data_IF_250087309376
#
_entry.id   IF_250087309376
#
_cell.length_a   1.000
_cell.length_b   1.000
_cell.length_c   1.000
_cell.angle_alpha   90.00
_cell.angle_beta   90.00
_cell.angle_gamma   90.00
#
_symmetry.space_group_name_H-M   'P 1'
#
loop_
_entity.id
_entity.type
_entity.pdbx_description
1 polymer ?
#
# COMPACT_ATOMS: atom_id res chain seq x y z
N UNK A 1 -46.44 19.91 -27.14
CA UNK A 1 -45.95 18.69 -28.10
C UNK A 1 -44.47 18.87 -28.29
N UNK A 2 -43.96 19.71 -28.69
CA UNK A 2 -42.67 19.43 -28.39
C UNK A 2 -41.79 18.74 -27.05
N UNK A 3 -42.67 20.24 -26.27
CA UNK A 3 -41.55 19.63 -24.79
C UNK A 3 -42.42 19.04 -23.95
N UNK A 4 -42.95 18.12 -24.23
CA UNK A 4 -43.51 17.05 -23.38
C UNK A 4 -42.71 16.06 -24.09
N UNK A 5 -42.21 16.01 -25.27
CA UNK A 5 -41.35 15.13 -26.14
C UNK A 5 -40.10 14.74 -25.31
N UNK A 6 -39.38 16.41 -25.12
CA UNK A 6 -38.28 16.52 -24.85
C UNK A 6 -38.12 16.13 -23.03
N UNK A 7 -39.36 16.41 -22.25
CA UNK A 7 -39.07 15.96 -21.06
C UNK A 7 -38.91 14.11 -21.09
N UNK A 8 -40.10 14.13 -22.03
CA UNK A 8 -39.94 12.07 -21.72
C UNK A 8 -39.12 11.23 -22.77
N UNK A 9 -37.67 11.76 -23.19
CA UNK A 9 -37.07 11.55 -23.69
C UNK A 9 -35.90 11.00 -22.65
N UNK A 10 -35.93 12.58 -22.12
CA UNK A 10 -34.85 13.15 -21.14
C UNK A 10 -35.06 11.61 -19.64
N UNK A 11 -36.45 11.32 -19.72
CA UNK A 11 -36.86 10.44 -18.50
C UNK A 11 -36.48 9.08 -18.80
N UNK A 12 -36.21 8.88 -20.16
CA UNK A 12 -36.05 7.05 -21.31
C UNK A 12 -34.27 7.25 -20.79
N UNK A 13 -33.43 8.43 -20.83
CA UNK A 13 -32.46 8.35 -21.27
C UNK A 13 -31.37 8.06 -19.32
N UNK A 14 -32.24 8.44 -18.70
CA UNK A 14 -31.86 8.34 -17.32
C UNK A 14 -31.71 6.93 -16.68
N UNK A 15 -32.30 5.51 -17.34
CA UNK A 15 -32.01 4.65 -16.67
C UNK A 15 -31.51 3.50 -16.58
N UNK A 16 -30.13 3.52 -17.49
CA UNK A 16 -29.52 2.64 -17.48
C UNK A 16 -27.90 2.92 -17.19
N UNK A 17 -27.71 2.76 -16.22
CA UNK A 17 -26.72 3.00 -15.25
C UNK A 17 -26.54 1.03 -15.34
N UNK A 18 -25.93 0.83 -16.61
CA UNK A 18 -24.86 -1.08 -16.80
C UNK A 18 -24.26 -0.95 -15.69
N UNK A 19 -24.50 -1.58 -14.30
CA UNK A 19 -24.02 -1.91 -13.36
C UNK A 19 -22.42 -3.08 -13.82
N UNK A 20 -21.16 -3.00 -14.27
CA UNK A 20 -20.00 -3.93 -14.45
C UNK A 20 -20.25 -4.76 -13.38
N UNK A 21 -20.13 -6.20 -13.59
CA UNK A 21 -19.72 -6.84 -12.14
C UNK A 21 -18.50 -7.48 -13.17
N UNK A 22 -17.33 -7.45 -11.85
CA UNK A 22 -15.61 -8.01 -11.92
C UNK A 22 -15.93 -9.59 -11.24
N UNK A 23 -14.89 -10.21 -12.00
CA UNK A 23 -14.36 -11.11 -11.05
C UNK A 23 -14.02 -11.25 -9.75
N UNK A 24 -14.52 -12.26 -8.71
CA UNK A 24 -13.86 -12.44 -7.28
C UNK A 24 -12.69 -12.49 -7.11
N UNK A 25 -11.40 -12.34 -8.22
CA UNK A 25 -10.33 -12.62 -7.23
C UNK A 25 -9.52 -11.45 -6.71
N UNK A 26 -8.76 -11.58 -5.55
CA UNK A 26 -8.06 -10.95 -4.52
C UNK A 26 -6.60 -10.73 -4.91
N UNK A 27 -6.03 -9.88 -4.59
CA UNK A 27 -4.12 -9.70 -4.12
C UNK A 27 -4.14 -9.35 -2.97
N UNK A 28 -3.15 -10.22 -2.94
CA UNK A 28 -2.76 -9.67 -1.26
C UNK A 28 -1.93 -8.60 -1.09
N UNK A 29 -1.90 -7.24 -0.44
CA UNK A 29 -1.15 -6.45 -0.07
C UNK A 29 0.35 -6.71 0.51
N UNK A 30 1.09 -5.84 0.73
CA UNK A 30 1.88 -5.47 1.77
C UNK A 30 1.74 -5.92 3.29
N UNK A 31 0.93 -4.79 3.65
CA UNK A 31 -0.24 -5.00 4.40
C UNK A 31 -0.69 -6.54 5.19
N UNK A 32 -0.82 -7.75 4.30
CA UNK A 32 -1.31 -8.51 4.75
C UNK A 32 -2.92 -8.51 4.49
N UNK A 33 -3.40 -7.15 3.71
CA UNK A 33 -4.81 -7.28 3.62
C UNK A 33 -5.17 -7.91 2.22
N UNK A 34 -6.08 -8.08 1.75
CA UNK A 34 -6.90 -8.38 0.20
C UNK A 34 -7.35 -7.42 -0.30
N UNK A 35 -7.34 -6.84 -1.52
CA UNK A 35 -7.92 -6.34 -2.16
C UNK A 35 -8.89 -6.99 -3.24
N UNK A 36 -10.03 -5.93 -3.98
CA UNK A 36 -10.71 -7.27 -5.23
C UNK A 36 -10.56 -6.03 -6.08
N UNK A 37 -11.19 -6.64 -7.33
CA UNK A 37 -11.10 -5.75 -8.69
C UNK A 37 -12.25 -4.92 -8.68
N UNK A 38 -12.55 -3.58 -9.28
CA UNK A 38 -13.15 -2.16 -8.81
C UNK A 38 -13.78 -2.03 -10.50
N UNK A 39 -14.61 -2.23 -10.46
CA UNK A 39 -15.06 -1.65 -12.26
C UNK A 39 -15.29 0.36 -12.06
N UNK A 40 -14.99 0.62 -13.35
CA UNK A 40 -15.43 -0.26 -14.73
C UNK A 40 -14.40 -1.56 -15.57
N UNK A 41 -13.44 -1.03 -15.10
CA UNK A 41 -11.95 -1.45 -16.22
C UNK A 41 -11.90 -2.94 -15.08
N UNK A 42 -12.27 -3.16 -13.64
CA UNK A 42 -12.13 -4.59 -13.27
C UNK A 42 -10.95 -4.62 -12.58
N UNK A 43 -9.57 -3.32 -12.58
CA UNK A 43 -8.63 -3.38 -12.04
C UNK A 43 -8.48 -3.41 -10.44
N UNK A 44 -7.29 -3.77 -10.01
CA UNK A 44 -7.62 -4.14 -8.75
C UNK A 44 -7.67 -2.74 -7.71
N UNK A 45 -8.32 -2.74 -7.10
CA UNK A 45 -8.61 -1.98 -6.15
C UNK A 45 -7.05 -1.62 -4.95
N UNK A 46 -6.47 -0.15 -5.02
CA UNK A 46 -5.13 0.27 -4.71
C UNK A 46 -4.92 -0.16 -3.24
N UNK A 47 -3.76 -0.66 -2.51
CA UNK A 47 -3.27 -0.89 -1.67
C UNK A 47 -3.76 0.08 -0.44
N UNK A 48 -3.71 -0.43 0.73
CA UNK A 48 -3.27 0.55 1.59
C UNK A 48 -2.12 0.79 1.64
N UNK A 49 -1.91 2.32 2.64
CA UNK A 49 -0.46 2.62 3.03
C UNK A 49 -0.21 1.76 3.74
N UNK A 50 1.23 1.36 3.27
CA UNK A 50 2.31 0.39 4.13
C UNK A 50 2.18 0.59 6.00
N UNK A 51 2.31 2.10 5.58
CA UNK A 51 2.23 2.54 7.21
C UNK A 51 1.45 3.69 7.72
N UNK A 52 1.69 4.59 8.81
CA UNK A 52 0.99 5.92 8.61
C UNK A 52 1.74 6.61 9.64
N UNK A 53 2.49 6.38 10.20
CA UNK A 53 3.74 6.83 11.27
C UNK A 53 4.81 6.20 11.02
N UNK A 54 6.17 6.72 11.74
CA UNK A 54 7.58 6.25 11.52
C UNK A 54 7.44 4.85 12.44
N UNK A 55 6.72 4.37 13.41
CA UNK A 55 6.77 3.49 14.29
C UNK A 55 5.81 2.49 13.57
N UNK A 56 5.62 2.60 12.36
CA UNK A 56 4.92 1.03 11.90
C UNK A 56 6.15 0.53 10.27
N UNK A 57 7.15 1.37 10.54
CA UNK A 57 8.19 0.85 9.61
C UNK A 57 9.41 0.43 10.54
N UNK A 58 10.08 -1.02 10.42
CA UNK A 58 11.14 -1.54 10.75
C UNK A 58 12.17 -2.00 10.15
N UNK A 59 13.16 -2.02 10.20
CA UNK A 59 14.63 -2.79 9.30
C UNK A 59 14.01 -3.92 8.50
N UNK A 60 14.72 -3.78 7.53
CA UNK A 60 14.02 -4.90 6.49
C UNK A 60 15.19 -6.11 6.41
N UNK A 61 16.01 -6.33 7.44
CA UNK A 61 17.32 -6.77 7.91
C UNK A 61 17.69 -6.59 8.82
N UNK A 62 18.27 -7.44 9.90
CA UNK A 62 18.67 -7.80 10.99
C UNK A 62 19.66 -7.07 11.19
N UNK A 63 20.78 -6.71 10.71
CA UNK A 63 22.22 -6.58 10.60
C UNK A 63 22.18 -5.78 9.55
N UNK A 64 23.12 -4.37 9.50
CA UNK A 64 23.29 -3.25 8.34
C UNK A 64 22.55 -3.12 7.36
N UNK A 65 20.94 -2.75 7.98
CA UNK A 65 19.96 -2.53 7.67
C UNK A 65 20.04 -1.19 6.68
N UNK A 66 20.00 -0.96 5.01
CA UNK A 66 20.06 -0.58 4.34
C UNK A 66 18.18 0.25 3.92
N UNK A 67 17.12 -1.09 3.97
CA UNK A 67 15.83 -0.72 3.89
C UNK A 67 15.11 -0.81 5.48
N UNK A 68 13.83 -0.53 4.85
CA UNK A 68 12.58 -0.56 5.58
C UNK A 68 11.56 -1.40 5.53
N UNK A 69 10.79 -2.20 5.94
CA UNK A 69 10.14 -2.98 5.52
C UNK A 69 8.39 -2.48 6.99
N UNK A 70 7.14 -2.95 6.47
CA UNK A 70 6.13 -2.32 7.45
C UNK A 70 6.44 -3.54 8.71
N UNK A 71 5.91 -2.87 9.95
CA UNK A 71 6.05 -4.14 10.97
C UNK A 71 5.21 -5.26 11.10
N UNK A 72 4.59 -5.64 10.42
CA UNK A 72 3.93 -6.72 9.64
C UNK A 72 4.39 -7.84 9.49
N UNK A 73 5.97 -7.25 8.73
CA UNK A 73 6.71 -8.25 7.75
C UNK A 73 8.01 -8.06 8.04
N UNK A 74 8.30 -7.42 9.63
CA UNK A 74 9.56 -7.48 10.23
C UNK A 74 10.42 -9.00 10.48
N UNK A 75 11.38 -8.78 9.71
CA UNK A 75 12.28 -10.30 10.07
C UNK A 75 12.37 -10.90 11.48
N UNK A 76 12.52 -11.78 12.03
CA UNK A 76 12.56 -12.45 13.26
C UNK A 76 13.87 -12.34 13.45
N UNK A 77 14.59 -11.69 14.54
CA UNK A 77 16.31 -11.48 14.78
C UNK A 77 16.40 -12.02 15.87
N UNK A 78 15.38 -12.95 16.35
CA UNK A 78 16.03 -13.49 17.75
C UNK A 78 16.75 -14.32 17.81
N UNK A 79 17.02 -14.73 17.24
CA UNK A 79 18.40 -15.88 16.88
C UNK A 79 19.31 -15.31 16.27
N UNK A 80 19.44 -13.99 15.75
CA UNK A 80 20.58 -13.82 14.90
C UNK A 80 21.42 -12.61 15.77
N UNK A 81 22.68 -13.25 16.24
CA UNK A 81 23.82 -12.81 16.42
C UNK A 81 24.99 -11.59 15.14
N UNK A 82 24.82 -10.57 15.76
CA UNK A 82 25.45 -9.57 14.60
C UNK A 82 26.53 -8.76 14.92
N UNK A 83 27.18 -8.27 13.98
CA UNK A 83 28.65 -8.24 14.73
C UNK A 83 28.30 -6.53 15.55
N UNK A 84 29.35 -6.06 15.74
CA UNK A 84 29.15 -4.71 16.86
C UNK A 84 30.23 -3.57 15.52
N UNK A 85 29.94 -3.96 14.28
CA UNK A 85 30.45 -3.61 13.55
C UNK A 85 29.46 -2.42 12.67
N UNK A 86 29.89 -1.16 12.81
CA UNK A 86 28.93 -0.10 11.98
C UNK A 86 29.61 -0.09 10.82
N UNK A 87 28.76 -0.33 10.15
CA UNK A 87 28.53 -0.32 8.09
C UNK A 87 28.46 1.29 7.66
N UNK A 88 29.42 2.13 7.17
CA UNK A 88 28.86 3.39 6.80
C UNK A 88 27.88 2.94 5.80
N UNK A 89 27.03 3.93 5.32
CA UNK A 89 25.78 3.99 4.64
C UNK A 89 24.03 2.93 4.63
N UNK A 90 24.39 2.29 6.46
CA UNK A 90 23.71 1.68 6.66
C UNK A 90 22.93 2.57 8.02
N UNK A 91 21.47 1.96 8.30
CA UNK A 91 21.46 2.58 9.88
C UNK A 91 22.25 1.99 11.46
N UNK A 92 22.74 1.00 10.84
CA UNK A 92 23.87 0.80 12.19
C UNK A 92 24.24 2.04 13.21
N UNK A 93 24.48 2.00 14.17
CA UNK A 93 25.17 3.00 15.36
C UNK A 93 24.43 3.94 14.69
N UNK A 94 23.11 4.26 14.71
CA UNK A 94 22.13 6.02 14.27
C UNK A 94 22.65 6.32 13.55
N UNK A 95 23.03 5.75 12.35
CA UNK A 95 23.69 6.37 10.61
C UNK A 95 22.35 6.69 10.27
N UNK A 96 21.28 5.95 10.65
CA UNK A 96 19.89 6.05 9.94
C UNK A 96 18.56 5.85 10.49
N UNK A 97 17.11 5.95 10.05
CA UNK A 97 15.82 5.34 11.07
C UNK A 97 15.23 5.15 9.17
N UNK A 98 14.08 4.21 10.29
CA UNK A 98 13.14 3.92 9.09
C UNK A 98 12.01 5.29 9.46
N UNK A 99 11.13 5.55 8.40
CA UNK A 99 10.41 6.75 8.46
C UNK A 99 9.59 6.47 7.47
N UNK A 100 8.13 6.80 7.47
CA UNK A 100 6.89 6.71 7.06
C UNK A 100 6.77 7.50 6.20
N UNK A 101 7.25 7.92 4.62
CA UNK A 101 6.99 8.86 3.75
C UNK A 101 6.34 8.24 2.30
N UNK A 102 5.14 9.30 2.38
CA UNK A 102 3.85 8.56 1.31
C UNK A 102 3.41 7.74 1.11
N UNK A 103 3.13 7.13 3.23
CA UNK A 103 2.35 5.99 2.89
C UNK A 103 3.61 4.32 2.70
N UNK A 104 4.75 4.32 2.72
CA UNK A 104 5.90 3.82 2.40
C UNK A 104 6.94 3.55 3.40
N UNK A 105 7.42 2.61 3.41
CA UNK A 105 8.38 2.87 4.84
C UNK A 105 9.85 2.51 4.10
N UNK A 106 10.49 3.55 4.34
CA UNK A 106 11.37 3.75 3.34
C UNK A 106 12.55 4.54 4.39
N UNK A 107 14.05 4.14 4.21
CA UNK A 107 14.94 4.16 5.00
C UNK A 107 15.87 5.70 4.84
N UNK A 108 16.16 6.44 5.68
CA UNK A 108 17.10 7.25 6.47
C UNK A 108 18.05 7.56 6.26
N UNK A 109 18.86 7.49 5.05
CA UNK A 109 21.05 7.53 6.19
C UNK A 109 21.19 8.93 5.65
N UNK A 110 21.67 9.10 7.25
CA UNK A 110 22.43 10.41 7.87
C UNK A 110 23.98 10.43 7.39
#
# INVERSE_FOLDING_TARGET
>A
MKRIIILLCLILISGCVQRVACTEDAKICPDGSAVGRIPPDCEFEACPPECRTNLDCVPSTCCHPTGCTPKSNAPDCSQIMCTQECVPGTMDCGQGSCQCIDGTCEAVIN
#
